data_IF_065563816390
#
_entry.id   IF_065563816390
#
_cell.length_a   1.000
_cell.length_b   1.000
_cell.length_c   1.000
_cell.angle_alpha   90.00
_cell.angle_beta   90.00
_cell.angle_gamma   90.00
#
_symmetry.space_group_name_H-M   'P 1'
#
loop_
_entity.id
_entity.type
_entity.pdbx_description
1 polymer ?
#
# COMPACT_ATOMS: atom_id res chain seq x y z
N UNK A 1 -2.77 -5.12 -35.09
CA UNK A 1 -2.82 -4.24 -33.77
C UNK A 1 -4.70 -4.41 -32.89
N UNK A 2 -4.42 -5.59 -32.37
CA UNK A 2 -5.71 -5.57 -31.31
C UNK A 2 -4.88 -6.78 -30.38
N UNK A 3 -4.25 -7.79 -30.92
CA UNK A 3 -3.43 -9.09 -29.67
C UNK A 3 -2.47 -8.89 -29.18
N UNK A 4 -1.96 -7.35 -29.46
CA UNK A 4 -1.00 -6.81 -28.34
C UNK A 4 -1.82 -6.14 -27.29
N UNK A 5 -2.83 -5.33 -27.53
CA UNK A 5 -3.75 -4.64 -26.26
C UNK A 5 -4.63 -5.46 -25.81
N UNK A 6 -4.89 -6.67 -26.33
CA UNK A 6 -5.51 -7.92 -25.56
C UNK A 6 -4.51 -8.92 -24.75
N UNK A 7 -3.31 -8.96 -24.82
CA UNK A 7 -2.25 -9.20 -24.07
C UNK A 7 -1.86 -8.69 -23.17
N UNK A 8 -1.87 -7.36 -23.66
CA UNK A 8 -1.65 -6.72 -22.63
C UNK A 8 -2.67 -6.41 -21.45
N UNK A 9 -4.37 -6.23 -21.65
CA UNK A 9 -5.10 -6.34 -20.70
C UNK A 9 -5.43 -7.70 -20.48
N UNK A 10 -4.98 -8.36 -20.67
CA UNK A 10 -5.57 -9.87 -20.04
C UNK A 10 -4.08 -10.19 -19.36
N UNK A 11 -3.12 -10.57 -19.39
CA UNK A 11 -1.93 -10.94 -18.98
C UNK A 11 -1.05 -10.19 -18.23
N UNK A 12 -1.06 -8.78 -17.74
CA UNK A 12 -0.57 -7.83 -17.41
C UNK A 12 -1.37 -7.78 -15.80
N UNK A 13 -2.11 -8.54 -15.16
CA UNK A 13 -2.46 -8.35 -13.67
C UNK A 13 -1.05 -8.91 -13.52
N UNK A 14 0.33 -8.33 -13.17
CA UNK A 14 0.71 -8.56 -11.74
C UNK A 14 0.43 -9.47 -10.76
N UNK A 15 0.57 -10.33 -10.78
CA UNK A 15 0.06 -10.80 -9.11
C UNK A 15 0.76 -9.97 -8.41
N UNK A 16 0.98 -8.93 -8.05
CA UNK A 16 0.84 -8.22 -6.64
C UNK A 16 0.39 -9.27 -5.78
N UNK A 17 0.57 -9.83 -4.11
CA UNK A 17 0.20 -10.81 -3.58
C UNK A 17 -1.08 -9.69 -2.88
N UNK A 18 -2.10 -10.04 -2.50
CA UNK A 18 -3.32 -9.39 -1.92
C UNK A 18 -2.52 -8.33 -0.75
N UNK A 19 -1.38 -8.74 -0.28
CA UNK A 19 -0.71 -7.92 0.27
C UNK A 19 -0.35 -6.90 -0.12
N UNK A 20 0.07 -6.96 -1.24
CA UNK A 20 0.93 -5.45 -2.14
C UNK A 20 -0.12 -4.36 -2.61
N UNK A 21 -1.09 -5.34 -2.66
CA UNK A 21 -2.33 -4.26 -3.43
C UNK A 21 -2.62 -3.23 -1.86
N UNK A 22 -2.82 -2.93 -0.98
CA UNK A 22 -2.73 -2.79 0.38
C UNK A 22 -1.41 -1.87 0.76
N UNK A 23 -0.82 -2.04 0.36
CA UNK A 23 0.38 -1.71 0.47
C UNK A 23 1.07 -0.69 0.02
N UNK A 24 1.55 0.74 0.32
CA UNK A 24 2.42 1.94 -0.29
C UNK A 24 3.90 1.28 -0.52
N UNK A 25 4.25 0.91 -1.78
CA UNK A 25 5.17 0.24 -2.34
C UNK A 25 5.94 1.56 -2.26
N UNK A 26 7.39 1.23 -1.46
CA UNK A 26 8.80 2.00 -1.42
C UNK A 26 9.35 1.68 -3.06
N UNK A 27 10.10 3.07 -3.49
CA UNK A 27 10.57 2.64 -4.86
C UNK A 27 11.15 1.35 -4.88
N UNK A 28 12.13 1.06 -4.06
CA UNK A 28 12.63 -0.30 -4.16
C UNK A 28 11.41 -1.47 -4.37
N UNK A 29 10.34 -1.70 -3.92
CA UNK A 29 9.51 -2.43 -4.09
C UNK A 29 8.40 -2.79 -5.46
N UNK A 30 8.74 -1.56 -6.04
CA UNK A 30 7.86 -1.37 -7.49
C UNK A 30 8.96 -1.92 -8.62
N UNK A 31 9.01 -3.39 -8.88
CA UNK A 31 9.51 -3.71 -9.81
C UNK A 31 9.46 -3.92 -11.09
N UNK A 32 8.37 -3.45 -11.74
CA UNK A 32 8.20 -3.08 -12.54
C UNK A 32 8.47 -1.29 -13.00
N UNK A 33 8.29 -0.42 -12.03
CA UNK A 33 8.90 0.85 -11.97
C UNK A 33 10.35 0.96 -13.27
N UNK A 34 10.47 2.24 -14.21
CA UNK A 34 12.04 2.11 -14.38
C UNK A 34 12.63 2.64 -13.87
N UNK A 35 14.14 2.48 -13.78
CA UNK A 35 15.35 2.89 -13.44
C UNK A 35 15.23 4.81 -13.59
N UNK A 36 14.52 4.89 -14.95
CA UNK A 36 14.75 6.50 -15.57
C UNK A 36 13.26 7.64 -14.80
N UNK A 37 12.33 6.23 -14.20
CA UNK A 37 11.56 7.44 -13.22
C UNK A 37 11.92 7.84 -12.02
N UNK A 38 13.11 7.18 -11.19
CA UNK A 38 13.68 8.09 -10.23
C UNK A 38 14.25 8.34 -10.51
N UNK A 39 14.56 9.24 -11.60
CA UNK A 39 15.61 10.42 -12.05
C UNK A 39 14.30 11.47 -12.08
N UNK A 40 12.84 10.89 -12.95
CA UNK A 40 11.98 11.98 -12.82
C UNK A 40 11.18 12.47 -11.33
N UNK A 41 11.51 11.12 -10.18
CA UNK A 41 11.25 11.48 -8.70
C UNK A 41 11.72 12.97 -8.66
N UNK A 42 13.03 12.49 -8.85
CA UNK A 42 14.33 13.28 -8.10
C UNK A 42 13.39 14.98 -8.54
N UNK A 43 13.87 14.85 -9.97
CA UNK A 43 13.26 16.19 -10.53
C UNK A 43 11.98 16.66 -10.04
N UNK A 44 10.79 15.89 -9.85
CA UNK A 44 9.68 16.33 -9.25
C UNK A 44 9.55 16.37 -7.63
N UNK A 45 10.80 16.16 -6.70
CA UNK A 45 10.60 16.52 -5.45
C UNK A 45 11.58 18.34 -5.44
N UNK A 46 12.49 17.74 -6.64
CA UNK A 46 13.68 19.61 -6.67
C UNK A 46 12.23 20.67 -6.88
N UNK A 47 11.52 20.32 -7.78
CA UNK A 47 10.69 21.24 -8.74
C UNK A 47 9.65 21.61 -7.47
N UNK A 48 9.10 21.08 -7.06
CA UNK A 48 8.61 21.15 -5.88
C UNK A 48 6.86 20.94 -6.36
N UNK A 49 6.82 19.42 -7.36
CA UNK A 49 5.95 19.33 -8.05
C UNK A 49 5.05 18.21 -8.18
N UNK A 50 5.59 17.73 -6.66
CA UNK A 50 4.98 16.33 -6.60
C UNK A 50 3.71 16.41 -5.70
N UNK A 51 2.57 16.07 -6.62
CA UNK A 51 1.14 16.24 -6.38
C UNK A 51 1.00 15.40 -5.19
N UNK A 52 -0.34 15.36 -4.50
CA UNK A 52 -0.64 14.79 -4.13
C UNK A 52 -0.06 13.94 -2.68
N UNK A 53 1.08 14.34 -2.24
CA UNK A 53 1.81 13.61 -1.55
C UNK A 53 1.28 14.03 0.46
N UNK A 54 1.43 12.70 0.78
CA UNK A 54 0.18 12.37 1.87
C UNK A 54 2.00 11.96 2.23
N UNK A 55 2.09 12.00 4.23
CA UNK A 55 2.57 11.40 5.19
C UNK A 55 1.88 10.08 5.25
N UNK A 56 3.50 8.90 5.37
CA UNK A 56 3.38 7.78 5.54
C UNK A 56 2.62 7.42 6.95
N UNK A 57 1.81 7.25 7.45
CA UNK A 57 1.70 6.65 8.83
C UNK A 57 2.16 5.73 9.49
N UNK A 58 2.92 5.69 10.41
CA UNK A 58 3.89 4.65 11.36
C UNK A 58 2.50 4.02 12.45
N UNK A 59 1.14 3.62 11.70
CA UNK A 59 0.24 3.25 12.30
C UNK A 59 0.01 1.73 11.88
N UNK A 60 -1.38 0.77 12.30
CA UNK A 60 -1.48 -0.64 12.33
C UNK A 60 -2.29 -0.62 11.29
N UNK A 61 -1.99 -1.47 9.38
CA UNK A 61 -3.03 -0.97 8.65
C UNK A 61 -4.32 -1.89 9.30
N UNK A 62 -5.61 -1.19 8.42
CA UNK A 62 -7.23 -1.60 8.50
C UNK A 62 -7.98 -1.28 7.21
N UNK A 63 -7.76 -2.10 6.81
CA UNK A 63 -8.93 -1.96 5.48
C UNK A 63 -10.15 -2.15 5.94
N UNK A 64 -11.13 -1.89 5.36
CA UNK A 64 -12.66 -1.74 5.89
C UNK A 64 -13.86 -1.70 4.23
N UNK A 65 -14.86 -2.39 5.15
CA UNK A 65 -15.77 -2.20 3.99
C UNK A 65 -17.25 -2.65 4.81
N UNK A 66 -18.21 -2.57 4.46
CA UNK A 66 -19.53 -3.15 5.10
C UNK A 66 -20.12 -4.22 3.92
N UNK A 67 -20.23 -5.28 4.41
CA UNK A 67 -20.69 -6.27 3.81
C UNK A 67 -21.54 -7.29 4.51
N UNK A 68 -22.63 -7.78 4.03
CA UNK A 68 -23.40 -8.51 4.65
C UNK A 68 -23.88 -7.60 5.86
N UNK A 69 -24.34 -6.60 5.71
CA UNK A 69 -25.16 -5.43 6.45
C UNK A 69 -24.01 -5.35 7.79
N UNK A 70 -22.64 -5.48 7.91
CA UNK A 70 -22.07 -5.73 8.60
C UNK A 70 -20.94 -5.01 8.62
N UNK A 71 -19.77 -3.84 9.20
CA UNK A 71 -18.62 -3.28 9.26
C UNK A 71 -17.75 -4.67 9.54
N UNK A 72 -16.80 -4.46 8.43
CA UNK A 72 -15.58 -6.13 8.47
C UNK A 72 -14.66 -5.41 7.97
N UNK A 73 -13.53 -5.65 9.37
CA UNK A 73 -11.97 -4.90 9.00
C UNK A 73 -11.05 -5.98 8.60
N UNK A 74 -10.10 -5.88 7.81
CA UNK A 74 -8.74 -6.45 7.48
C UNK A 74 -7.56 -6.11 8.19
N UNK A 75 -6.85 -6.58 8.71
CA UNK A 75 -5.67 -6.07 9.20
C UNK A 75 -4.46 -6.25 8.22
N UNK A 76 -4.68 -7.15 7.59
CA UNK A 76 -3.97 -7.28 6.11
C UNK A 76 -4.11 -6.67 4.74
N UNK A 77 -4.76 -5.95 4.67
CA UNK A 77 -5.50 -5.41 3.31
C UNK A 77 -6.88 -6.13 2.57
N UNK A 78 -7.11 -5.94 2.18
CA UNK A 78 -8.45 -6.63 1.49
C UNK A 78 -8.47 -7.27 -0.05
N UNK A 79 -9.22 -7.98 -0.20
CA UNK A 79 -9.01 -8.71 -1.50
C UNK A 79 -10.30 -9.17 -2.05
N UNK A 80 -11.08 -9.05 -2.95
CA UNK A 80 -12.31 -9.41 -3.41
C UNK A 80 -12.98 -10.86 -2.99
N UNK A 81 -11.62 -11.78 -3.28
CA UNK A 81 -11.82 -13.11 -2.11
C UNK A 81 -11.90 -13.22 -1.07
N UNK A 82 -11.01 -12.37 -0.29
CA UNK A 82 -11.30 -11.34 1.19
C UNK A 82 -12.12 -11.62 1.79
N UNK A 83 -13.03 -10.45 1.10
CA UNK A 83 -13.95 -10.30 1.19
C UNK A 83 -15.46 -10.77 1.75
N UNK A 84 -15.43 -11.56 -0.04
CA UNK A 84 -16.29 -12.65 0.43
C UNK A 84 -16.26 -14.11 1.27
N UNK A 85 -15.10 -14.32 1.94
CA UNK A 85 -14.67 -15.16 3.14
C UNK A 85 -15.16 -14.22 4.72
N UNK A 86 -15.31 -13.10 4.84
CA UNK A 86 -15.48 -12.61 6.00
C UNK A 86 -14.17 -11.95 6.12
N UNK A 87 -14.49 -10.84 7.08
CA UNK A 87 -12.99 -10.05 7.56
C UNK A 87 -13.36 -10.23 9.24
N UNK A 88 -12.68 -9.71 9.64
CA UNK A 88 -12.98 -9.19 10.83
C UNK A 88 -14.10 -8.24 11.54
N UNK A 89 -15.33 -9.15 12.46
CA UNK A 89 -16.01 -8.31 13.20
C UNK A 89 -15.85 -8.43 14.69
N UNK A 90 -16.53 -7.47 15.38
CA UNK A 90 -16.57 -7.56 17.15
C UNK A 90 -15.90 -9.32 17.36
N UNK A 91 -16.92 -10.15 17.34
CA UNK A 91 -16.67 -11.79 17.56
C UNK A 91 -15.18 -12.19 17.25
N UNK A 92 -15.16 -11.83 16.14
CA UNK A 92 -13.91 -12.46 15.70
C UNK A 92 -12.79 -11.30 15.70
N UNK A 93 -12.42 -10.57 16.20
CA UNK A 93 -11.58 -9.34 16.96
C UNK A 93 -11.80 -9.95 18.32
N UNK A 94 -12.25 -10.05 19.14
CA UNK A 94 -12.52 -10.58 20.41
C UNK A 94 -11.87 -12.02 21.05
N UNK A 95 -12.18 -12.95 19.83
CA UNK A 95 -11.54 -14.00 19.98
C UNK A 95 -10.19 -14.50 19.47
N UNK A 96 -9.65 -13.87 18.10
CA UNK A 96 -8.86 -13.92 17.34
C UNK A 96 -7.40 -13.41 18.11
N UNK A 97 -8.03 -12.54 18.53
CA UNK A 97 -6.98 -11.34 19.71
C UNK A 97 -6.60 -11.37 21.25
N UNK A 98 -7.91 -12.64 21.48
CA UNK A 98 -8.12 -12.62 22.80
C UNK A 98 -6.38 -13.26 24.07
N UNK A 99 -5.73 -13.47 23.43
CA UNK A 99 -4.47 -13.50 24.45
C UNK A 99 -3.18 -11.93 24.15
N UNK A 100 -4.12 -10.98 23.38
CA UNK A 100 -3.31 -10.05 22.82
C UNK A 100 -4.30 -8.63 22.91
N UNK A 101 -4.19 -8.45 24.62
CA UNK A 101 -5.21 -7.46 24.61
C UNK A 101 -5.06 -5.78 24.18
N UNK A 102 -4.03 -5.24 23.92
CA UNK A 102 -3.60 -4.20 23.66
C UNK A 102 -4.34 -4.07 21.57
N UNK A 103 -3.59 -5.03 21.36
CA UNK A 103 -4.23 -5.34 19.36
C UNK A 103 -5.78 -4.91 19.70
N UNK A 104 -6.66 -6.22 20.50
CA UNK A 104 -8.13 -6.29 20.59
C UNK A 104 -8.27 -4.72 20.68
N UNK A 105 -8.14 -4.39 21.85
CA UNK A 105 -8.64 -2.79 22.37
C UNK A 105 -8.20 -1.62 21.22
N UNK A 106 -7.07 -2.17 20.04
CA UNK A 106 -6.83 -1.40 18.71
C UNK A 106 -7.86 -1.28 17.84
N UNK A 107 -8.09 -2.74 17.94
CA UNK A 107 -9.39 -2.99 16.51
C UNK A 107 -10.95 -2.57 16.68
N UNK A 108 -10.97 -2.92 18.54
CA UNK A 108 -12.25 -2.76 18.49
C UNK A 108 -12.65 -1.34 18.84
N UNK A 109 -11.66 -0.46 19.55
CA UNK A 109 -11.87 0.87 19.78
C UNK A 109 -11.89 1.91 17.72
N UNK A 110 -11.45 1.14 16.97
CA UNK A 110 -11.54 1.26 15.36
C UNK A 110 -12.47 0.94 14.96
N UNK A 111 -13.10 -0.45 15.62
CA UNK A 111 -14.70 -0.46 14.80
C UNK A 111 -15.48 -0.25 15.36
N UNK A 112 -15.23 0.70 16.71
CA UNK A 112 -16.81 1.25 17.37
C UNK A 112 -16.53 2.67 16.74
N UNK A 113 -15.55 3.91 16.37
CA UNK A 113 -15.35 4.82 15.83
C UNK A 113 -16.10 4.73 14.51
N UNK A 114 -15.51 3.71 13.38
CA UNK A 114 -15.90 3.43 11.96
C UNK A 114 -17.17 3.26 12.12
N UNK A 115 -17.85 2.28 13.22
CA UNK A 115 -19.57 2.03 13.41
C UNK A 115 -21.12 3.11 13.58
N UNK A 116 -19.89 3.83 14.48
CA UNK A 116 -19.93 5.36 14.92
C UNK A 116 -20.70 6.26 13.65
N UNK A 117 -19.57 6.15 12.43
CA UNK A 117 -19.74 6.96 11.48
C UNK A 117 -20.63 6.26 10.00
N UNK A 118 -20.63 5.10 10.21
CA UNK A 118 -21.67 4.29 9.37
C UNK A 118 -23.26 4.61 9.91
N UNK A 119 -23.30 4.85 11.15
CA UNK A 119 -24.41 4.97 11.88
C UNK A 119 -24.96 6.56 11.62
N UNK A 120 -24.35 7.65 11.73
CA UNK A 120 -24.21 8.78 11.22
C UNK A 120 -25.03 9.22 9.93
N UNK A 121 -24.40 8.14 8.50
CA UNK A 121 -25.06 8.09 7.38
C UNK A 121 -25.12 6.76 6.43
N UNK A 122 -26.15 6.36 7.20
CA UNK A 122 -25.99 4.77 6.64
C UNK A 122 -26.42 4.74 5.56
N UNK A 123 -27.06 5.85 4.66
CA UNK A 123 -27.55 5.79 3.15
C UNK A 123 -26.02 6.16 2.25
N UNK A 124 -25.01 6.98 2.96
CA UNK A 124 -24.18 7.27 2.05
C UNK A 124 -22.99 6.08 2.53
N UNK A 125 -22.85 5.24 3.69
CA UNK A 125 -22.27 3.96 4.21
C UNK A 125 -22.44 3.09 2.71
N UNK A 126 -23.94 2.86 2.67
CA UNK A 126 -23.92 1.83 1.72
C UNK A 126 -23.52 2.12 0.20
N UNK A 127 -24.12 3.53 0.04
CA UNK A 127 -23.49 3.85 -1.43
C UNK A 127 -21.94 3.83 -1.41
N UNK A 128 -20.98 3.87 -0.46
CA UNK A 128 -20.03 4.19 -1.28
C UNK A 128 -19.50 2.43 -1.30
N UNK A 129 -20.01 1.62 -0.09
CA UNK A 129 -19.31 0.28 0.24
C UNK A 129 -19.30 -0.80 -0.92
N UNK A 130 -20.87 -0.49 -1.39
CA UNK A 130 -21.54 -1.00 -2.27
C UNK A 130 -21.76 -2.89 -1.78
N UNK A 131 -22.08 -3.03 -0.95
CA UNK A 131 -21.95 -4.40 -0.55
C UNK A 131 -20.38 -5.31 -0.47
N UNK A 132 -19.49 -4.45 -0.12
CA UNK A 132 -17.88 -5.39 0.21
C UNK A 132 -17.06 -5.13 -1.06
N UNK A 133 -18.06 -4.32 -2.42
CA UNK A 133 -17.07 -4.21 -3.75
C UNK A 133 -16.10 -2.91 -3.79
N UNK A 134 -16.22 -2.30 -2.38
CA UNK A 134 -15.13 -0.66 -1.99
C UNK A 134 -15.07 -1.27 -1.16
N UNK A 135 -13.55 -0.70 -0.66
CA UNK A 135 -13.07 -0.96 0.84
C UNK A 135 -12.54 0.49 1.40
N UNK A 136 -12.23 0.83 1.90
CA UNK A 136 -11.22 2.01 2.85
C UNK A 136 -10.23 1.91 2.93
N UNK A 137 -8.93 2.19 2.72
CA UNK A 137 -7.61 1.98 3.52
C UNK A 137 -7.16 2.99 4.51
N UNK A 138 -6.96 1.95 5.31
CA UNK A 138 -6.49 3.39 6.62
C UNK A 138 -5.93 2.40 7.45
N UNK A 139 -4.88 3.52 8.13
CA UNK A 139 -3.92 3.70 9.30
C UNK A 139 -4.40 4.02 11.11
N UNK A 140 -5.08 3.19 11.60
CA UNK A 140 -5.08 3.38 12.93
C UNK A 140 -3.78 3.57 13.73
N UNK A 141 -3.62 4.54 14.91
CA UNK A 141 -2.78 5.33 15.53
C UNK A 141 -3.53 4.93 16.75
N UNK A 142 -3.38 4.10 17.45
CA UNK A 142 -3.48 3.62 18.64
C UNK A 142 -2.36 3.74 20.32
N UNK A 143 -2.21 4.66 21.28
CA UNK A 143 -0.94 5.12 22.16
C UNK A 143 -1.18 3.76 22.63
N UNK A 144 -1.76 2.94 23.17
CA UNK A 144 -1.97 1.63 23.67
C UNK A 144 -0.98 0.47 22.82
N UNK A 145 -1.23 0.66 21.78
CA UNK A 145 -0.18 -0.51 21.13
C UNK A 145 0.36 0.32 19.73
N UNK A 146 1.21 1.16 20.44
CA UNK A 146 2.10 1.57 19.09
C UNK A 146 2.94 0.66 18.39
N UNK A 147 3.61 1.34 17.15
CA UNK A 147 4.15 0.63 16.20
C UNK A 147 5.79 1.26 16.60
N UNK A 148 6.55 2.06 16.05
CA UNK A 148 7.77 2.48 16.41
C UNK A 148 7.63 3.81 16.74
N UNK A 149 6.57 4.52 16.12
CA UNK A 149 6.41 6.29 16.30
C UNK A 149 5.36 6.21 17.90
N UNK A 150 5.17 6.55 18.76
CA UNK A 150 4.49 6.77 19.51
C UNK A 150 3.18 8.23 19.16
N UNK A 151 2.19 7.70 19.20
CA UNK A 151 0.85 8.95 19.25
C UNK A 151 0.76 9.29 20.20
N UNK A 152 -0.18 10.29 20.59
CA UNK A 152 -0.43 10.80 21.97
C UNK A 152 -1.76 10.42 21.85
N UNK A 153 -2.42 11.46 20.69
CA UNK A 153 -3.84 10.69 20.95
C UNK A 153 -4.24 9.63 19.73
N UNK A 154 -5.51 8.14 19.93
CA UNK A 154 -6.04 7.45 18.52
C UNK A 154 -6.38 8.37 18.01
N UNK A 155 -6.51 8.03 16.52
CA UNK A 155 -6.61 8.13 15.42
C UNK A 155 -6.99 7.17 14.24
N UNK A 156 -7.54 7.48 13.48
CA UNK A 156 -8.01 7.06 11.66
C UNK A 156 -7.61 7.66 10.70
N UNK A 157 -6.28 7.73 10.04
CA UNK A 157 -6.29 7.85 8.90
C UNK A 157 -6.82 7.03 7.82
N UNK A 158 -7.61 8.00 7.13
CA UNK A 158 -8.30 7.07 5.71
C UNK A 158 -7.24 7.68 4.82
N UNK A 159 -6.83 6.55 4.02
CA UNK A 159 -5.45 6.71 2.50
C UNK A 159 -6.17 6.75 1.28
N UNK A 160 -7.07 6.04 1.28
CA UNK A 160 -7.80 5.77 -0.10
C UNK A 160 -8.73 4.57 0.38
N UNK A 161 -10.01 5.14 -0.80
CA UNK A 161 -10.97 3.82 -1.48
C UNK A 161 -10.41 3.52 -2.62
N UNK A 162 -10.80 2.30 -2.67
CA UNK A 162 -10.42 1.28 -3.61
C UNK A 162 -11.36 -0.02 -3.72
N UNK A 163 -11.94 -0.03 -5.34
CA UNK A 163 -12.94 -0.78 -5.75
C UNK A 163 -11.74 -1.96 -5.83
N UNK A 164 -12.89 -3.13 -5.45
CA UNK A 164 -12.56 -4.33 -5.61
C UNK A 164 -13.22 -5.65 -6.18
N UNK A 165 -14.59 -5.07 -6.20
CA UNK A 165 -15.51 -6.26 -6.72
C UNK A 165 -15.60 -5.94 -8.45
N UNK A 166 -16.21 -6.96 -8.51
CA UNK A 166 -16.37 -7.59 -10.12
C UNK A 166 -17.60 -6.37 -10.82
N UNK A 167 -18.45 -5.85 -9.97
CA UNK A 167 -19.29 -4.90 -10.39
C UNK A 167 -19.01 -3.58 -10.39
N UNK A 168 -17.96 -2.66 -9.65
CA UNK A 168 -17.18 -1.77 -9.34
C UNK A 168 -16.13 -1.09 -10.26
N UNK A 169 -16.19 -0.71 -11.31
CA UNK A 169 -15.33 -0.46 -11.99
C UNK A 169 -14.23 1.08 -11.09
N UNK A 170 -15.48 2.35 -10.88
CA UNK A 170 -14.53 3.28 -10.32
C UNK A 170 -15.04 3.26 -8.26
N UNK A 171 -14.36 3.82 -8.07
CA UNK A 171 -15.03 4.75 -6.89
C UNK A 171 -15.90 5.67 -6.71
N UNK A 172 -17.20 6.33 -6.17
CA UNK A 172 -17.78 7.02 -5.94
C UNK A 172 -17.04 7.66 -4.97
N UNK A 173 -16.26 9.00 -5.82
CA UNK A 173 -15.60 10.01 -5.08
C UNK A 173 -16.52 11.15 -3.84
N UNK A 174 -17.90 11.35 -4.60
CA UNK A 174 -18.31 11.94 -3.95
C UNK A 174 -18.85 11.27 -2.49
N UNK A 175 -19.30 10.03 -2.50
CA UNK A 175 -19.81 9.23 -1.32
C UNK A 175 -19.07 9.36 -0.88
N UNK A 176 -17.64 9.31 -1.12
CA UNK A 176 -15.97 8.87 -0.47
C UNK A 176 -15.79 10.19 0.61
N UNK A 177 -15.94 11.45 -0.31
CA UNK A 177 -15.75 13.04 0.57
C UNK A 177 -16.90 12.97 1.71
N UNK A 178 -18.20 12.47 1.74
CA UNK A 178 -18.99 12.34 2.29
C UNK A 178 -18.85 12.09 3.44
N UNK A 179 -18.49 10.75 2.96
CA UNK A 179 -17.97 9.81 4.44
C UNK A 179 -17.00 10.46 5.47
N UNK A 180 -15.54 10.82 4.78
CA UNK A 180 -14.88 11.63 5.51
C UNK A 180 -15.09 12.80 6.36
N UNK A 181 -16.22 13.11 5.66
CA UNK A 181 -16.56 14.29 6.12
C UNK A 181 -17.74 14.28 7.22
N UNK A 182 -18.19 12.50 7.08
CA UNK A 182 -19.16 12.11 8.60
C UNK A 182 -18.35 11.87 9.82
N UNK A 183 -16.60 11.48 9.26
CA UNK A 183 -15.90 10.54 10.25
C UNK A 183 -15.66 12.02 11.01
N UNK A 184 -14.77 13.07 10.25
CA UNK A 184 -14.52 14.41 10.90
C UNK A 184 -15.67 14.89 11.86
N UNK A 185 -17.36 14.76 11.20
CA UNK A 185 -17.89 15.47 12.25
C UNK A 185 -18.22 14.60 13.60
N UNK A 186 -18.09 13.45 13.33
CA UNK A 186 -18.11 11.95 14.68
C UNK A 186 -17.48 12.21 15.65
N UNK A 187 -15.59 12.57 15.26
CA UNK A 187 -14.43 13.11 16.19
C UNK A 187 -14.99 14.27 16.70
N UNK A 188 -15.35 15.56 16.46
CA UNK A 188 -15.70 16.67 16.97
C UNK A 188 -17.12 16.40 17.75
N UNK A 189 -17.98 15.47 17.97
CA UNK A 189 -18.79 15.55 18.91
C UNK A 189 -18.21 14.73 20.17
N UNK A 190 -17.12 14.59 20.55
CA UNK A 190 -16.59 14.46 21.57
C UNK A 190 -15.98 12.30 21.86
N UNK A 191 -16.03 12.01 20.42
CA UNK A 191 -15.27 10.57 20.04
C UNK A 191 -13.62 10.70 20.90
N UNK A 192 -13.77 9.63 21.26
CA UNK A 192 -12.35 8.96 21.36
C UNK A 192 -11.05 9.56 20.86
N UNK A 193 -11.81 9.29 18.80
CA UNK A 193 -10.56 9.07 17.99
C UNK A 193 -10.65 9.88 16.92
N UNK A 194 -10.05 10.50 16.59
CA UNK A 194 -9.65 11.26 15.77
C UNK A 194 -9.67 10.41 14.53
N UNK A 195 -10.65 11.51 13.29
CA UNK A 195 -10.92 10.25 12.34
C UNK A 195 -11.01 11.62 10.89
N UNK A 196 -9.83 11.22 9.93
CA UNK A 196 -9.46 12.25 8.67
C UNK A 196 -8.67 11.42 7.92
N UNK A 197 -8.55 12.46 6.73
CA UNK A 197 -7.67 12.19 5.68
C UNK A 197 -6.42 11.88 6.32
N UNK A 198 -5.23 10.96 5.59
CA UNK A 198 -3.61 11.00 5.89
C UNK A 198 -3.56 12.46 6.01
N UNK A 199 -2.74 13.41 6.55
CA UNK A 199 -2.23 14.84 6.30
C UNK A 199 -1.57 15.02 4.95
N UNK A 200 -1.87 15.74 4.09
CA UNK A 200 -1.35 15.99 2.63
C UNK A 200 -0.26 17.20 3.55
N UNK A 201 1.40 17.07 3.08
CA UNK A 201 2.29 17.79 3.00
C UNK A 201 2.55 18.37 1.90
N UNK A 202 1.62 19.92 2.42
CA UNK A 202 2.24 21.05 1.37
C UNK A 202 3.76 21.21 1.03
N UNK A 203 4.36 20.92 0.01
CA UNK A 203 5.64 20.95 -0.43
C UNK A 203 5.35 21.90 -0.48
N UNK A 204 6.82 23.14 -0.26
CA UNK A 204 7.31 24.62 -0.42
C UNK A 204 8.91 24.09 -1.35
N UNK A 205 8.30 24.57 -2.34
CA UNK A 205 9.85 24.75 -3.24
C UNK A 205 11.03 25.05 -2.39
N UNK A 206 11.86 24.58 -2.00
CA UNK A 206 12.86 24.91 -1.29
C UNK A 206 13.72 26.04 -2.06
N UNK A 207 14.45 26.49 -1.84
CA UNK A 207 14.71 28.33 -2.19
C UNK A 207 16.33 28.06 -2.06
N UNK A 208 16.97 27.11 -1.57
CA UNK A 208 18.71 27.55 -1.04
C UNK A 208 19.28 26.13 -1.90
N UNK A 209 19.06 25.04 -1.35
CA UNK A 209 20.32 23.57 -1.46
C UNK A 209 19.00 22.45 -2.66
N UNK A 210 18.37 22.63 -3.52
CA UNK A 210 18.05 21.56 -4.07
C UNK A 210 18.26 21.37 -5.42
N UNK A 211 19.26 22.01 -6.17
CA UNK A 211 19.75 21.12 -6.83
C UNK A 211 21.04 20.81 -6.88
N UNK A 212 22.35 21.26 -5.87
CA UNK A 212 23.54 19.88 -5.70
C UNK A 212 22.99 19.13 -4.90
N UNK A 213 22.30 18.73 -4.60
CA UNK A 213 21.59 17.62 -3.96
C UNK A 213 20.69 16.32 -4.93
N UNK A 214 20.22 17.41 -5.68
CA UNK A 214 19.29 16.82 -6.91
C UNK A 214 20.79 15.81 -7.75
N UNK A 215 21.32 16.69 -8.33
CA UNK A 215 22.48 16.34 -9.49
C UNK A 215 23.41 15.51 -8.46
N UNK A 216 23.55 15.52 -7.38
CA UNK A 216 24.49 14.41 -6.50
C UNK A 216 23.37 13.03 -6.60
N UNK A 217 22.51 13.07 -5.96
CA UNK A 217 21.71 11.54 -6.18
C UNK A 217 21.78 11.56 -7.74
N UNK A 218 21.31 12.06 -8.57
CA UNK A 218 21.47 11.78 -9.95
C UNK A 218 22.96 10.96 -10.39
N UNK A 219 23.86 12.01 -10.06
CA UNK A 219 25.52 11.39 -10.19
C UNK A 219 25.64 9.82 -9.64
N UNK A 220 24.82 9.37 -7.88
CA UNK A 220 25.00 8.49 -7.64
C UNK A 220 24.41 7.42 -8.58
N UNK A 221 23.51 7.88 -9.20
CA UNK A 221 22.38 6.82 -10.03
C UNK A 221 23.08 6.51 -11.24
N UNK A 222 23.59 7.74 -11.84
CA UNK A 222 24.69 7.63 -13.50
C UNK A 222 25.57 6.47 -12.89
N UNK A 223 26.39 6.36 -11.77
CA UNK A 223 27.59 5.49 -11.23
C UNK A 223 26.90 4.44 -11.09
N UNK A 224 25.84 3.98 -10.40
CA UNK A 224 25.10 2.62 -10.49
C UNK A 224 24.87 1.93 -11.43
N UNK A 225 24.15 2.59 -12.76
CA UNK A 225 23.69 2.24 -13.68
C UNK A 225 24.90 1.76 -14.72
N UNK A 226 26.20 2.39 -14.73
CA UNK A 226 27.37 2.39 -15.36
C UNK A 226 28.29 1.30 -14.78
N UNK A 227 28.24 0.45 -13.41
CA UNK A 227 28.95 -0.04 -12.70
C UNK A 227 28.24 -1.25 -12.96
N UNK A 228 26.82 -1.13 -12.94
CA UNK A 228 25.94 -2.42 -13.66
C UNK A 228 25.70 -2.46 -15.05
N UNK A 229 26.21 -2.10 -15.95
CA UNK A 229 25.82 -2.00 -17.30
C UNK A 229 24.18 -1.57 -17.59
N UNK A 230 23.35 -1.05 -16.99
CA UNK A 230 22.27 -1.05 -17.02
C UNK A 230 22.10 0.42 -17.18
N UNK A 231 20.69 0.28 -18.15
CA UNK A 231 20.16 1.99 -18.66
C UNK A 231 18.88 2.11 -17.75
N UNK A 232 18.35 3.37 -17.99
CA UNK A 232 17.17 4.09 -17.25
C UNK A 232 15.76 3.39 -18.22
N UNK A 233 15.99 2.60 -19.30
CA UNK A 233 14.66 1.99 -19.53
C UNK A 233 15.11 0.48 -18.98
N UNK A 234 16.10 0.18 -17.76
CA UNK A 234 15.48 -1.06 -17.57
C UNK A 234 14.77 -0.73 -15.94
N UNK A 235 14.34 -1.61 -15.11
CA UNK A 235 13.37 -1.42 -13.99
C UNK A 235 14.19 -1.88 -13.41
N UNK A 236 13.39 -1.74 -12.00
CA UNK A 236 14.16 -2.12 -10.57
C UNK A 236 14.11 -3.25 -10.16
N UNK A 237 13.09 -4.00 -11.25
CA UNK A 237 13.50 -5.32 -11.56
C UNK A 237 14.77 -6.04 -11.92
N UNK A 238 15.18 -5.26 -12.76
CA UNK A 238 15.89 -6.07 -13.48
C UNK A 238 17.26 -5.84 -12.96
N UNK A 239 17.52 -4.39 -12.31
CA UNK A 239 18.44 -3.96 -11.32
C UNK A 239 18.46 -4.73 -10.10
N UNK A 240 17.81 -5.48 -9.06
CA UNK A 240 17.72 -6.18 -8.27
C UNK A 240 17.60 -7.98 -8.95
N UNK A 241 17.49 -8.40 -9.72
CA UNK A 241 18.31 -9.85 -10.17
C UNK A 241 19.47 -9.58 -10.76
N UNK A 242 20.01 -8.41 -11.19
CA UNK A 242 21.33 -8.34 -11.39
C UNK A 242 22.16 -8.40 -10.16
N UNK A 243 21.90 -7.63 -9.21
CA UNK A 243 22.69 -7.50 -7.89
C UNK A 243 22.95 -8.82 -7.41
N UNK A 244 21.51 -9.30 -7.40
CA UNK A 244 21.65 -10.77 -7.09
C UNK A 244 22.53 -11.29 -7.94
N UNK A 245 22.52 -11.56 -8.79
CA UNK A 245 23.17 -12.36 -9.62
C UNK A 245 24.47 -11.89 -9.43
N UNK A 246 25.18 -11.55 -9.31
CA UNK A 246 26.27 -10.96 -8.79
C UNK A 246 27.08 -11.30 -7.36
N UNK A 247 26.22 -11.13 -6.61
CA UNK A 247 26.31 -11.79 -5.17
C UNK A 247 26.24 -13.40 -5.12
N UNK A 248 25.62 -14.33 -6.05
CA UNK A 248 25.84 -15.47 -6.69
C UNK A 248 26.64 -15.76 -7.02
N UNK A 249 27.43 -15.21 -8.10
CA UNK A 249 28.73 -15.71 -8.77
C UNK A 249 29.43 -15.75 -7.89
N UNK A 250 29.55 -14.53 -6.68
CA UNK A 250 30.77 -14.86 -5.50
C UNK A 250 30.63 -15.46 -4.75
N UNK A 251 29.66 -16.38 -4.30
CA UNK A 251 29.11 -17.50 -3.23
C UNK A 251 29.62 -18.38 -3.95
N UNK A 252 29.44 -18.64 -5.34
CA UNK A 252 29.99 -20.45 -5.82
C UNK A 252 29.21 -21.53 -5.69
N UNK A 253 28.17 -20.82 -4.74
CA UNK A 253 27.55 -22.03 -4.09
C UNK A 253 26.54 -22.35 -5.06
N UNK A 254 25.70 -21.87 -5.84
CA UNK A 254 24.97 -22.04 -7.37
C UNK A 254 25.53 -22.39 -8.04
N UNK A 255 25.30 -24.38 -8.86
CA UNK A 255 25.09 -24.18 -9.95
C UNK A 255 25.02 -23.21 -11.51
N UNK A 256 25.81 -23.06 -12.25
CA UNK A 256 25.57 -22.23 -13.41
C UNK A 256 24.93 -22.31 -14.37
N UNK A 257 23.71 -23.34 -14.34
CA UNK A 257 22.62 -24.44 -15.08
C UNK A 257 21.55 -23.01 -14.22
N UNK A 258 21.64 -23.22 -12.76
CA UNK A 258 20.07 -22.91 -12.00
C UNK A 258 20.70 -21.34 -11.81
N UNK A 259 21.81 -20.60 -11.78
CA UNK A 259 22.04 -18.99 -11.59
C UNK A 259 21.19 -18.10 -12.25
N UNK A 260 20.61 -18.69 -12.95
CA UNK A 260 19.36 -17.10 -13.79
C UNK A 260 18.10 -17.52 -12.96
N UNK A 261 17.96 -19.13 -12.98
CA UNK A 261 16.88 -18.94 -12.31
C UNK A 261 16.64 -18.53 -10.39
N UNK A 262 17.52 -18.69 -9.89
CA UNK A 262 18.11 -18.47 -8.60
C UNK A 262 17.87 -17.06 -8.18
N UNK A 263 19.02 -16.08 -9.30
CA UNK A 263 18.89 -14.81 -9.27
C UNK A 263 17.25 -14.22 -9.66
N UNK A 264 16.92 -14.67 -10.45
CA UNK A 264 15.05 -14.23 -10.61
C UNK A 264 14.44 -13.97 -9.70
N UNK A 265 14.27 -15.56 -8.89
CA UNK A 265 13.14 -16.08 -7.69
C UNK A 265 13.83 -15.06 -6.47
N UNK A 266 15.01 -14.68 -6.35
CA UNK A 266 15.39 -14.47 -5.02
C UNK A 266 15.35 -12.53 -5.33
N UNK A 267 16.08 -11.99 -6.20
CA UNK A 267 16.08 -10.77 -6.65
C UNK A 267 14.20 -9.82 -7.44
N UNK A 268 13.20 -10.93 -7.52
CA UNK A 268 11.72 -10.70 -8.04
C UNK A 268 10.95 -11.38 -7.25
N UNK A 269 11.10 -12.15 -6.13
CA UNK A 269 10.49 -12.74 -5.50
C UNK A 269 9.32 -13.80 -6.25
N UNK A 270 9.52 -14.12 -7.57
CA UNK A 270 8.34 -14.79 -8.88
C UNK A 270 9.07 -16.12 -8.05
N UNK A 271 7.48 -17.12 -7.34
CA UNK A 271 7.99 -18.15 -6.88
C UNK A 271 8.05 -19.30 -8.43
N UNK A 272 7.36 -18.73 -9.48
CA UNK A 272 7.25 -20.36 -11.04
C UNK A 272 8.20 -20.31 -11.54
N UNK A 273 9.65 -19.70 -10.98
CA UNK A 273 10.74 -19.68 -12.02
C UNK A 273 11.09 -20.72 -11.44
N UNK A 274 11.36 -21.70 -10.38
CA UNK A 274 12.06 -22.94 -9.65
C UNK A 274 10.88 -24.08 -9.49
N UNK A 275 10.71 -25.35 -10.51
CA UNK A 275 10.30 -26.16 -9.94
C UNK A 275 10.38 -27.09 -9.04
N UNK A 276 9.26 -28.25 -8.64
CA UNK A 276 9.55 -28.48 -7.10
C UNK A 276 10.88 -29.77 -7.16
N UNK A 277 11.17 -29.83 -8.62
CA UNK A 277 12.36 -30.71 -8.31
C UNK A 277 13.53 -30.03 -8.44
N UNK A 278 14.04 -28.92 -8.37
CA UNK A 278 15.06 -27.49 -8.28
C UNK A 278 15.15 -27.74 -6.81
N UNK A 279 14.27 -27.46 -6.11
CA UNK A 279 14.51 -27.38 -4.04
C UNK A 279 14.86 -28.89 -3.64
#
# INVERSE_FOLDING_TARGET
>A
MILREYVQTVLRKPVMSEALAAHILNFYEDLDMSLGELYEVVDAIRDGSLDEVTEKMDGQNVTFTIFNDQLQLYSKGASWKRILKGGLTRDTINSQYADRPTVREAFMEALEALQAVISADPENAARLFQQGQVVVESSIQMPNNPNTIIYDDPSIQFIQAVALGPDVEEVDQAAYREFISAAQRVSKKGHKVDMGLVPYLKLQKSLENDDALADKIKGQLDALLSKTSMQKSNTIGDMAVHLVRQQLEFLDSVPPELMDKAAQRIGSGVKSVLTKKEY
#
